data_IF_017775315420
#
_entry.id   IF_017775315420
#
_cell.length_a   1.000
_cell.length_b   1.000
_cell.length_c   1.000
_cell.angle_alpha   90.00
_cell.angle_beta   90.00
_cell.angle_gamma   90.00
#
_symmetry.space_group_name_H-M   'P 1'
#
loop_
_entity.id
_entity.type
_entity.pdbx_description
1 polymer ?
#
# COMPACT_ATOMS: atom_id res chain seq x y z
N UNK A 1 -0.40 2.41 16.69
CA UNK A 1 -0.56 2.72 15.11
C UNK A 1 -1.97 1.93 14.56
N UNK A 2 -3.09 0.96 15.23
CA UNK A 2 -4.11 0.56 15.39
C UNK A 2 -4.91 1.92 14.61
N UNK A 3 -4.92 3.17 16.22
CA UNK A 3 -5.38 4.16 16.20
C UNK A 3 -5.33 4.70 14.54
N UNK A 4 -3.99 4.86 14.57
CA UNK A 4 -3.60 5.50 12.82
C UNK A 4 -4.64 4.93 11.61
N UNK A 5 -4.48 3.56 11.45
CA UNK A 5 -5.34 2.54 10.71
C UNK A 5 -6.69 2.91 10.53
N UNK A 6 -6.94 2.79 11.74
CA UNK A 6 -8.94 3.14 12.26
C UNK A 6 -9.41 4.75 11.90
N UNK A 7 -8.80 5.65 11.68
CA UNK A 7 -8.87 6.65 11.21
C UNK A 7 -8.71 7.09 9.77
N UNK A 8 -7.65 6.54 8.98
CA UNK A 8 -7.77 6.04 7.65
C UNK A 8 -9.23 5.48 7.08
N UNK A 9 -9.55 3.95 7.89
CA UNK A 9 -10.69 3.31 7.54
C UNK A 9 -11.73 4.37 7.46
N UNK A 10 -12.05 5.01 8.38
CA UNK A 10 -13.26 6.05 8.89
C UNK A 10 -13.37 6.57 8.03
N UNK A 11 -11.77 7.45 7.42
CA UNK A 11 -12.40 8.84 6.65
C UNK A 11 -12.46 8.10 5.01
N UNK A 12 -11.95 6.96 4.96
CA UNK A 12 -12.05 6.13 3.75
C UNK A 12 -13.71 5.22 3.50
N UNK A 13 -14.24 5.39 4.59
CA UNK A 13 -15.61 5.05 4.70
C UNK A 13 -16.58 5.61 4.22
N UNK A 14 -16.40 6.97 3.95
CA UNK A 14 -17.60 7.95 3.78
C UNK A 14 -17.81 7.75 2.17
N UNK A 15 -18.75 7.33 1.42
CA UNK A 15 -19.07 6.79 0.22
C UNK A 15 -19.87 8.04 -0.27
N UNK A 16 -19.52 8.87 -1.69
CA UNK A 16 -19.91 10.30 -2.17
C UNK A 16 -19.97 11.13 -1.43
N UNK A 17 -20.46 12.19 -2.20
CA UNK A 17 -20.29 13.81 -1.52
C UNK A 17 -20.90 14.11 -0.14
N UNK A 18 -19.45 14.02 0.82
CA UNK A 18 -20.42 14.70 2.48
C UNK A 18 -20.59 15.93 2.22
N UNK A 19 -20.54 16.47 1.49
CA UNK A 19 -21.31 17.98 1.38
C UNK A 19 -22.99 18.11 1.01
N UNK A 20 -23.46 16.54 0.80
CA UNK A 20 -24.85 16.55 0.69
C UNK A 20 -25.35 16.60 1.81
N UNK A 21 -25.09 16.37 2.95
CA UNK A 21 -25.21 16.06 4.50
C UNK A 21 -24.29 17.00 5.35
N UNK A 22 -25.11 18.12 6.21
CA UNK A 22 -23.78 19.11 6.81
C UNK A 22 -23.20 18.98 7.91
N UNK A 23 -23.63 17.60 8.19
CA UNK A 23 -23.45 17.06 9.76
C UNK A 23 -22.61 15.98 9.58
N UNK A 24 -22.69 15.64 8.33
CA UNK A 24 -21.81 14.34 7.93
C UNK A 24 -20.82 14.99 7.55
N UNK A 25 -20.41 16.13 6.36
CA UNK A 25 -19.65 17.12 6.16
C UNK A 25 -18.24 17.41 7.36
N UNK A 26 -18.93 18.11 8.31
CA UNK A 26 -18.63 18.64 9.85
C UNK A 26 -17.89 17.79 10.50
N UNK A 27 -18.55 16.33 10.78
CA UNK A 27 -17.86 15.55 11.20
C UNK A 27 -16.19 15.15 10.04
N UNK A 28 -16.92 14.96 9.21
CA UNK A 28 -15.44 14.04 8.34
C UNK A 28 -14.56 15.57 8.31
N UNK A 29 -14.63 16.49 8.31
CA UNK A 29 -13.52 17.45 8.43
C UNK A 29 -13.26 17.92 10.09
N UNK A 30 -13.63 17.18 11.36
CA UNK A 30 -13.30 17.12 12.47
C UNK A 30 -12.62 15.84 12.27
N UNK A 31 -12.55 14.61 11.72
CA UNK A 31 -11.84 13.26 11.66
C UNK A 31 -10.24 13.75 10.66
N UNK A 32 -10.33 14.35 9.77
CA UNK A 32 -9.79 14.88 8.95
C UNK A 32 -8.70 15.80 9.75
N UNK A 33 -8.79 17.06 10.52
CA UNK A 33 -8.40 17.58 11.41
C UNK A 33 -7.57 17.36 12.73
N UNK A 34 -8.63 15.41 13.13
CA UNK A 34 -7.67 14.49 14.12
C UNK A 34 -6.83 13.62 13.58
N UNK A 35 -6.96 13.32 12.21
CA UNK A 35 -5.94 12.59 11.58
C UNK A 35 -4.73 13.49 11.62
N UNK A 36 -4.50 14.57 10.88
CA UNK A 36 -3.73 15.38 10.52
C UNK A 36 -2.95 15.80 12.02
N UNK A 37 -3.70 16.16 12.85
CA UNK A 37 -2.55 16.10 13.97
C UNK A 37 -1.88 15.30 14.95
N UNK A 38 -2.83 13.81 14.81
CA UNK A 38 -2.14 12.39 15.08
C UNK A 38 -0.79 12.32 14.06
N UNK A 39 -0.59 12.83 12.59
CA UNK A 39 0.30 12.37 11.77
C UNK A 39 1.51 13.62 12.48
N UNK A 40 1.11 15.39 12.70
CA UNK A 40 1.82 15.71 13.17
C UNK A 40 2.97 15.32 14.10
N UNK A 41 1.95 14.72 15.46
CA UNK A 41 2.53 14.33 16.50
C UNK A 41 3.29 12.98 16.11
N UNK A 42 3.35 11.95 15.57
CA UNK A 42 4.27 10.96 14.92
C UNK A 42 5.40 11.52 14.16
N UNK A 43 5.47 12.24 13.36
CA UNK A 43 6.21 13.16 12.11
C UNK A 43 7.44 13.63 13.89
N UNK A 44 7.11 14.36 14.88
CA UNK A 44 7.91 15.08 15.84
C UNK A 44 8.65 13.97 16.83
N UNK A 45 7.83 12.65 16.61
CA UNK A 45 8.84 11.36 17.35
C UNK A 45 9.09 10.28 16.36
N UNK A 46 9.62 10.99 14.97
CA UNK A 46 10.12 11.28 13.82
C UNK A 46 9.64 9.30 13.41
N UNK A 47 8.67 9.18 13.42
CA UNK A 47 7.41 8.18 12.40
C UNK A 47 6.69 8.43 11.49
N UNK A 48 7.27 7.80 10.67
CA UNK A 48 6.80 8.29 9.06
C UNK A 48 6.31 6.95 8.37
N UNK A 49 4.58 7.55 7.91
CA UNK A 49 4.42 6.35 6.97
C UNK A 49 5.08 6.19 6.11
N UNK A 50 4.82 4.94 4.79
CA UNK A 50 5.50 4.69 3.62
C UNK A 50 4.57 3.52 2.97
N UNK A 51 5.00 3.12 1.56
CA UNK A 51 4.24 2.08 0.98
C UNK A 51 2.69 2.88 0.71
N UNK A 52 2.96 3.14 -1.12
CA UNK A 52 1.88 4.00 -2.03
C UNK A 52 1.91 2.60 -2.83
N UNK A 53 0.47 3.19 -3.41
CA UNK A 53 0.20 2.44 -4.85
C UNK A 53 0.97 3.18 -6.00
N UNK A 54 1.51 2.40 -6.92
CA UNK A 54 2.26 2.40 -7.84
C UNK A 54 3.88 2.68 -7.55
N UNK A 55 4.11 2.64 -5.54
CA UNK A 55 5.81 2.28 -5.66
C UNK A 55 6.45 0.65 -5.69
N UNK A 56 7.31 0.67 -6.14
CA UNK A 56 8.12 -0.52 -6.57
C UNK A 56 8.02 -1.28 -5.51
N UNK A 57 8.19 -2.48 -5.26
CA UNK A 57 8.05 -3.61 -4.47
C UNK A 57 9.35 -4.37 -3.84
N UNK A 58 9.50 -3.32 -2.41
CA UNK A 58 10.82 -3.96 -1.59
C UNK A 58 10.50 -5.22 -0.67
N UNK A 59 10.55 -6.56 -0.86
CA UNK A 59 10.87 -7.79 0.12
C UNK A 59 10.60 -7.41 1.44
N UNK A 60 12.17 -6.30 1.90
CA UNK A 60 12.84 -5.58 3.02
C UNK A 60 11.94 -4.92 3.50
N UNK A 61 10.46 -3.89 2.79
CA UNK A 61 10.06 -2.96 3.31
C UNK A 61 8.69 -3.14 3.71
N UNK A 62 8.17 -4.00 2.59
CA UNK A 62 7.00 -4.69 2.14
C UNK A 62 6.67 -5.89 2.56
N UNK A 63 5.07 -6.16 2.94
CA UNK A 63 4.23 -7.60 3.39
C UNK A 63 3.76 -7.99 1.86
N UNK A 64 4.22 -8.70 0.93
CA UNK A 64 3.18 -8.85 -0.04
C UNK A 64 1.92 -10.18 0.42
N UNK A 65 0.95 -9.42 0.70
CA UNK A 65 0.03 -10.68 1.07
C UNK A 65 -0.58 -11.60 -0.14
N UNK A 66 -0.92 -10.76 -1.65
CA UNK A 66 -1.44 -11.59 -2.86
C UNK A 66 -0.65 -10.80 -3.75
N UNK A 67 -0.49 -11.71 -4.78
CA UNK A 67 -0.64 -10.95 -6.42
C UNK A 67 -1.95 -10.69 -7.28
N UNK A 68 -1.66 -9.64 -7.47
CA UNK A 68 -3.21 -8.81 -7.84
C UNK A 68 -2.54 -9.24 -9.91
N UNK A 69 -3.40 -10.22 -10.46
CA UNK A 69 -3.37 -9.69 -12.04
C UNK A 69 -3.90 -8.51 -12.71
N UNK A 70 -3.07 -6.99 -12.93
CA UNK A 70 -3.39 -6.55 -13.71
C UNK A 70 -2.06 -5.85 -14.66
N UNK A 71 -3.02 -4.92 -15.65
CA UNK A 71 -1.78 -4.26 -16.34
C UNK A 71 -2.14 -3.01 -16.09
N UNK A 72 -2.60 -2.39 -15.19
CA UNK A 72 -2.33 -1.02 -15.03
C UNK A 72 -0.91 -0.49 -14.10
N UNK A 73 -0.57 -1.58 -13.45
CA UNK A 73 0.94 -1.14 -13.20
C UNK A 73 1.87 -1.99 -13.38
N UNK A 74 3.12 -2.09 -13.65
CA UNK A 74 4.13 -2.79 -13.80
C UNK A 74 4.32 -4.02 -12.93
N UNK A 75 4.86 -5.65 -13.66
CA UNK A 75 5.45 -6.13 -12.56
C UNK A 75 5.80 -6.16 -11.39
N UNK A 76 5.65 -6.39 -10.22
CA UNK A 76 6.57 -6.07 -9.05
C UNK A 76 6.52 -4.63 -8.57
N UNK A 77 5.19 -4.25 -8.79
CA UNK A 77 4.73 -2.99 -8.62
C UNK A 77 3.51 -3.30 -7.48
N UNK A 78 3.35 -2.30 -6.27
CA UNK A 78 2.34 -2.07 -5.31
C UNK A 78 1.13 -1.76 -5.56
N UNK A 79 0.23 -2.50 -6.24
CA UNK A 79 -0.91 -2.23 -6.75
C UNK A 79 -2.28 -2.24 -5.96
N UNK A 80 -1.90 -2.12 -4.62
CA UNK A 80 -2.92 -1.96 -3.68
C UNK A 80 -2.17 -1.77 -2.12
N UNK A 81 -2.31 -0.82 -1.31
CA UNK A 81 -2.03 -0.77 0.13
C UNK A 81 -3.17 -1.10 1.06
N UNK A 82 -2.99 -1.99 1.76
CA UNK A 82 -4.03 -2.91 2.68
C UNK A 82 -3.85 -2.58 4.29
N UNK A 83 -2.61 -2.01 4.03
CA UNK A 83 -2.38 -1.49 6.16
C UNK A 83 -0.56 -0.50 5.54
N UNK A 84 -0.95 0.57 5.69
CA UNK A 84 0.12 1.69 5.94
C UNK A 84 1.71 1.22 6.63
N UNK A 85 2.35 1.43 6.12
CA UNK A 85 4.10 0.91 6.98
C UNK A 85 4.17 2.01 7.55
N UNK A 86 5.24 2.07 8.75
CA UNK A 86 5.80 2.94 9.40
C UNK A 86 7.04 2.63 9.86
N UNK A 87 7.89 3.54 9.57
CA UNK A 87 9.67 3.83 9.94
C UNK A 87 9.69 4.62 11.04
N UNK A 88 10.47 4.43 11.78
CA UNK A 88 11.11 4.74 13.16
C UNK A 88 12.78 5.12 13.24
N UNK A 89 12.86 6.22 12.98
CA UNK A 89 14.11 6.38 13.17
C UNK A 89 15.04 6.11 12.21
N UNK A 90 14.99 5.51 11.15
CA UNK A 90 15.51 4.11 9.69
C UNK A 90 15.15 2.56 9.71
N UNK A 91 14.41 2.19 11.25
CA UNK A 91 14.00 1.13 11.38
C UNK A 91 12.81 0.94 11.54
N UNK A 92 12.19 -0.01 10.65
CA UNK A 92 11.33 -0.46 10.44
C UNK A 92 9.87 -0.78 11.44
N UNK A 93 9.37 -0.29 11.71
CA UNK A 93 8.55 -0.41 12.89
C UNK A 93 7.12 -0.97 12.67
N UNK A 94 6.77 -1.65 11.46
CA UNK A 94 5.80 -1.77 11.04
C UNK A 94 5.84 -1.78 9.18
N UNK A 95 6.07 -2.99 8.58
CA UNK A 95 6.28 -3.38 7.24
C UNK A 95 4.38 -2.64 6.48
N UNK A 96 4.83 -2.41 5.87
CA UNK A 96 3.58 -2.09 4.59
C UNK A 96 3.04 -3.42 4.09
N UNK A 97 1.75 -3.57 4.36
CA UNK A 97 1.33 -4.74 3.83
C UNK A 97 0.54 -4.62 2.48
N UNK A 98 0.90 -4.99 1.33
CA UNK A 98 0.50 -4.40 -0.02
C UNK A 98 0.01 -6.39 -0.79
N UNK A 99 -0.82 -5.42 -1.83
CA UNK A 99 -1.00 -6.65 -2.95
C UNK A 99 0.12 -5.92 -4.49
N UNK A 100 0.78 -7.28 -4.60
CA UNK A 100 1.70 -6.77 -5.66
C UNK A 100 1.19 -7.15 -6.86
N UNK A 101 1.64 -6.02 -8.22
CA UNK A 101 0.98 -6.20 -9.45
C UNK A 101 1.57 -7.62 -10.17
N UNK A 102 1.38 -8.51 -10.38
CA UNK A 102 1.55 -9.51 -11.14
C UNK A 102 0.73 -9.46 -12.65
N UNK A 103 1.88 -9.00 -13.96
CA UNK A 103 1.20 -8.77 -15.58
C UNK A 103 1.70 -10.32 -16.07
N UNK A 104 0.17 -10.53 -16.33
CA UNK A 104 0.30 -11.93 -16.68
C UNK A 104 -0.11 -11.96 -18.71
N UNK A 105 0.86 -11.05 -19.12
CA UNK A 105 1.77 -10.61 -20.11
C UNK A 105 3.45 -10.87 -20.01
N UNK A 106 3.50 -10.82 -18.89
CA UNK A 106 5.27 -10.56 -18.61
C UNK A 106 5.81 -11.73 -18.36
N UNK A 107 4.69 -13.00 -18.24
CA UNK A 107 5.36 -14.20 -17.81
C UNK A 107 5.70 -14.66 -19.12
N UNK A 108 5.76 -14.35 -20.28
CA UNK A 108 6.09 -14.79 -21.69
C UNK A 108 7.01 -14.80 -21.98
N UNK A 109 8.58 -13.74 -21.18
CA UNK A 109 9.50 -13.59 -21.84
C UNK A 109 10.71 -14.41 -21.22
N UNK A 110 10.44 -15.05 -20.15
CA UNK A 110 11.36 -15.64 -19.29
C UNK A 110 11.84 -17.22 -19.39
N UNK A 111 10.86 -17.95 -20.42
CA UNK A 111 10.92 -19.44 -20.55
C UNK A 111 11.74 -19.74 -21.47
N UNK A 112 12.21 -19.53 -22.39
CA UNK A 112 13.20 -19.08 -23.60
C UNK A 112 14.73 -19.53 -23.58
N UNK A 113 15.24 -20.00 -22.20
CA UNK A 113 16.39 -20.56 -22.57
C UNK A 113 16.94 -21.44 -21.92
N UNK A 114 16.13 -22.56 -21.33
CA UNK A 114 16.63 -23.75 -20.08
C UNK A 114 15.87 -24.96 -20.81
N UNK A 115 16.16 -25.51 -21.94
CA UNK A 115 15.48 -26.51 -22.62
C UNK A 115 16.29 -26.98 -23.70
N UNK A 116 17.58 -27.16 -23.50
CA UNK A 116 18.58 -27.73 -24.68
C UNK A 116 19.48 -28.52 -23.86
N UNK A 117 18.93 -29.75 -22.86
CA UNK A 117 19.50 -30.56 -22.14
C UNK A 117 19.15 -31.85 -22.42
N UNK A 118 18.29 -32.54 -23.21
CA UNK A 118 18.00 -33.99 -22.95
C UNK A 118 17.73 -34.47 -24.90
N UNK A 119 18.55 -34.14 -25.35
CA UNK A 119 18.78 -35.07 -27.04
C UNK A 119 20.07 -35.55 -26.88
N UNK A 120 20.62 -36.77 -26.14
CA UNK A 120 21.65 -37.94 -26.75
C UNK A 120 21.81 -38.49 -25.28
N UNK A 121 20.67 -39.77 -25.16
CA UNK A 121 20.95 -41.00 -24.93
C UNK A 121 19.58 -42.28 -24.72
#
# INVERSE_FOLDING_TARGET
LPVADNLELALGSVKGDPSAHPELKSLYDGLVLTHSELFKILGKHKVFPYGKVGEDFDPKLHDALYNIATTEYKNNTISMVIQQGYIYNQRILRPCKVGVASNPNSINETNDSNNNYNLLL
#
